data_IF_186815034150
#
_entry.id   IF_186815034150
#
_cell.length_a   1.000
_cell.length_b   1.000
_cell.length_c   1.000
_cell.angle_alpha   90.00
_cell.angle_beta   90.00
_cell.angle_gamma   90.00
#
_symmetry.space_group_name_H-M   'P 1'
#
loop_
_entity.id
_entity.type
_entity.pdbx_description
1 polymer ?
#
# COMPACT_ATOMS: atom_id res chain seq x y z
N UNK A 1 -1.99 -0.37 -16.79
CA UNK A 1 -2.75 0.79 -15.89
C UNK A 1 -2.58 0.03 -14.47
N UNK A 2 -2.37 0.42 -13.35
CA UNK A 2 -2.45 -0.18 -12.24
C UNK A 2 -3.67 0.61 -11.73
N UNK A 3 -4.67 -0.36 -11.14
CA UNK A 3 -5.56 0.08 -10.04
C UNK A 3 -5.13 -0.03 -8.40
N UNK A 4 -5.73 0.99 -7.67
CA UNK A 4 -5.24 1.05 -6.17
C UNK A 4 -6.10 1.68 -5.73
N UNK A 5 -6.56 1.86 -4.67
CA UNK A 5 -7.65 2.48 -3.20
C UNK A 5 -6.88 4.05 -3.26
N UNK A 6 -7.76 5.02 -4.04
CA UNK A 6 -7.87 6.02 -3.45
C UNK A 6 -7.48 6.95 -2.06
N UNK A 7 -8.14 5.95 -1.21
CA UNK A 7 -8.54 6.64 0.16
C UNK A 7 -8.75 5.55 1.01
N UNK A 8 -8.19 5.10 2.19
CA UNK A 8 -8.35 4.16 3.41
C UNK A 8 -8.70 5.13 4.60
N UNK A 9 -9.67 4.67 5.48
CA UNK A 9 -9.86 5.29 6.70
C UNK A 9 -9.25 4.05 7.43
N UNK A 10 -8.24 5.07 8.82
CA UNK A 10 -7.91 3.98 9.90
C UNK A 10 -8.55 4.47 11.06
N UNK A 11 -8.66 3.42 11.79
CA UNK A 11 -9.48 3.62 13.01
C UNK A 11 -8.43 3.21 14.68
N UNK A 12 -8.64 3.35 15.45
CA UNK A 12 -7.92 2.48 17.05
C UNK A 12 -8.26 0.86 17.00
N UNK A 13 -8.72 0.76 15.93
CA UNK A 13 -9.18 -0.93 15.62
C UNK A 13 -7.87 -1.54 14.70
N UNK A 14 -7.20 -0.33 13.89
CA UNK A 14 -6.05 -0.80 13.18
C UNK A 14 -4.89 -0.25 13.27
N UNK A 15 -4.26 -0.83 14.70
CA UNK A 15 -3.07 -0.07 15.46
C UNK A 15 -1.36 -1.24 14.83
N UNK A 16 -1.92 -2.11 14.03
CA UNK A 16 -1.14 -3.37 13.77
C UNK A 16 -1.24 -3.77 12.10
N UNK A 17 -0.11 -4.57 11.88
CA UNK A 17 -0.30 -4.50 9.97
C UNK A 17 -0.89 -5.85 10.16
N UNK A 18 -1.12 -6.50 10.80
CA UNK A 18 -2.10 -8.38 10.95
C UNK A 18 -3.69 -7.37 10.83
N UNK A 19 -4.44 -6.11 11.67
CA UNK A 19 -5.16 -5.26 11.97
C UNK A 19 -5.80 -4.55 10.82
N UNK A 20 -4.40 -4.34 9.67
CA UNK A 20 -4.15 -3.02 8.76
C UNK A 20 -4.94 -3.31 8.00
N UNK A 21 -5.69 -2.20 7.33
CA UNK A 21 -6.63 -1.92 5.93
C UNK A 21 -5.58 -2.31 4.72
N UNK A 22 -6.41 -3.49 4.18
CA UNK A 22 -6.07 -3.73 2.95
C UNK A 22 -6.21 -2.41 2.10
N UNK A 23 -4.67 -2.72 1.08
CA UNK A 23 -4.12 -1.66 -0.26
C UNK A 23 -4.52 -2.63 -1.12
N UNK A 24 -5.61 -2.82 -1.86
CA UNK A 24 -4.95 -3.92 -2.92
C UNK A 24 -4.90 -3.14 -4.24
N UNK A 25 -3.93 -3.38 -5.07
CA UNK A 25 -3.26 -3.23 -6.31
C UNK A 25 -3.81 -4.27 -7.25
N UNK A 26 -4.04 -3.83 -8.36
CA UNK A 26 -4.27 -4.43 -9.36
C UNK A 26 -4.22 -3.78 -10.79
N UNK A 27 -2.83 -5.01 -11.53
CA UNK A 27 -2.73 -4.73 -13.19
C UNK A 27 -3.80 -5.06 -13.92
N UNK A 28 -3.67 -3.62 -14.68
CA UNK A 28 -5.07 -3.93 -15.81
C UNK A 28 -4.69 -3.50 -17.30
N UNK A 29 -5.01 -4.34 -18.40
CA UNK A 29 -4.92 -3.82 -19.57
C UNK A 29 -5.28 -2.08 -19.96
N UNK A 30 -4.38 -1.61 -20.21
CA UNK A 30 -4.41 0.13 -20.49
C UNK A 30 -5.61 0.23 -21.70
N UNK A 31 -5.82 -0.85 -22.45
CA UNK A 31 -6.52 -0.35 -23.85
C UNK A 31 -7.95 -0.80 -23.17
N UNK A 32 -8.46 -1.82 -22.57
CA UNK A 32 -9.62 -2.71 -22.03
C UNK A 32 -10.12 -2.47 -20.91
N UNK A 33 -9.06 -2.13 -20.30
CA UNK A 33 -9.42 -2.01 -19.17
C UNK A 33 -9.86 -3.61 -17.99
N UNK A 34 -9.26 -4.31 -18.99
CA UNK A 34 -9.54 -5.93 -18.21
C UNK A 34 -8.04 -6.43 -17.48
N UNK A 35 -8.35 -7.39 -17.10
CA UNK A 35 -7.03 -8.00 -16.35
C UNK A 35 -5.95 -8.39 -17.63
N UNK A 36 -4.48 -7.89 -17.22
CA UNK A 36 -3.51 -7.63 -17.84
C UNK A 36 -3.42 -9.00 -17.89
N UNK A 37 -2.75 -9.30 -19.35
CA UNK A 37 -2.95 -10.54 -20.04
C UNK A 37 -1.09 -10.73 -20.44
N UNK A 38 -0.49 -9.49 -20.49
CA UNK A 38 1.19 -9.67 -20.89
C UNK A 38 2.25 -10.50 -20.28
N UNK A 39 3.37 -10.46 -20.54
CA UNK A 39 4.37 -10.56 -19.67
C UNK A 39 5.22 -9.96 -18.69
N UNK A 40 4.58 -8.74 -18.37
CA UNK A 40 5.70 -7.94 -17.50
C UNK A 40 5.01 -8.29 -16.45
N UNK A 41 6.09 -7.99 -15.84
CA UNK A 41 5.81 -7.55 -14.09
C UNK A 41 6.00 -6.15 -13.43
N UNK A 42 5.57 -5.69 -12.52
CA UNK A 42 5.14 -4.49 -12.14
C UNK A 42 4.94 -4.54 -10.28
N UNK A 43 6.03 -3.66 -9.96
CA UNK A 43 6.56 -3.53 -8.80
C UNK A 43 6.09 -2.52 -8.11
N UNK A 44 5.13 -2.15 -7.48
CA UNK A 44 4.81 -1.49 -6.27
C UNK A 44 5.26 -0.77 -5.04
N UNK A 45 6.06 0.36 -5.55
CA UNK A 45 6.68 0.99 -4.14
C UNK A 45 5.98 2.22 -3.15
N UNK A 46 6.20 2.79 -2.50
CA UNK A 46 6.39 3.74 -1.85
C UNK A 46 7.49 5.08 -1.70
N UNK A 47 6.90 5.70 -2.04
CA UNK A 47 8.13 6.91 -1.84
C UNK A 47 8.19 7.51 -0.28
N UNK A 48 9.34 8.12 -0.21
CA UNK A 48 9.90 8.66 1.21
C UNK A 48 9.05 7.93 2.35
N UNK A 49 9.14 6.29 2.52
CA UNK A 49 8.86 5.87 3.70
C UNK A 49 9.94 6.31 4.65
N UNK A 50 10.27 6.06 5.92
CA UNK A 50 10.97 5.35 7.19
C UNK A 50 10.62 4.66 7.58
N UNK A 51 9.91 4.84 9.18
CA UNK A 51 9.51 3.75 10.04
C UNK A 51 8.14 4.36 9.81
N UNK A 52 7.02 4.79 9.34
CA UNK A 52 5.82 5.30 9.01
C UNK A 52 5.73 6.71 8.86
N UNK A 53 4.51 7.02 8.05
CA UNK A 53 4.56 8.71 7.90
C UNK A 53 3.48 9.50 9.32
N UNK A 54 4.58 10.67 9.51
CA UNK A 54 3.72 11.52 10.25
C UNK A 54 2.28 11.96 9.57
N UNK A 55 1.24 11.82 10.09
CA UNK A 55 -0.13 12.43 9.62
C UNK A 55 -0.14 14.11 10.68
N UNK A 56 -0.92 14.83 9.84
CA UNK A 56 -1.36 16.19 10.33
C UNK A 56 -3.06 16.06 10.52
N UNK A 57 -3.25 17.09 11.33
CA UNK A 57 -4.76 17.33 11.94
C UNK A 57 -4.55 17.03 13.14
N UNK A 58 -5.68 16.51 13.72
CA UNK A 58 -6.44 16.23 15.44
C UNK A 58 -6.66 17.48 16.00
N UNK A 59 -7.47 17.42 17.10
CA UNK A 59 -7.30 18.55 18.08
C UNK A 59 -5.75 18.55 19.14
N UNK A 60 -5.49 17.05 19.48
CA UNK A 60 -4.29 16.80 20.63
C UNK A 60 -3.63 15.33 19.85
N UNK A 61 -2.42 15.28 20.35
CA UNK A 61 -1.43 14.19 20.37
C UNK A 61 -0.92 14.04 18.95
N UNK A 62 -0.26 12.91 18.33
CA UNK A 62 0.08 12.35 17.35
C UNK A 62 -0.27 11.31 16.69
N UNK A 63 -0.28 11.19 15.20
CA UNK A 63 -0.77 10.18 14.50
C UNK A 63 0.33 9.66 13.41
N UNK A 64 0.61 8.57 13.61
CA UNK A 64 1.25 7.95 12.57
C UNK A 64 1.31 6.95 12.11
N UNK A 65 1.20 6.53 10.65
CA UNK A 65 0.97 6.19 9.81
C UNK A 65 1.95 4.77 9.24
N UNK A 66 1.68 3.70 9.70
CA UNK A 66 2.48 2.80 8.97
C UNK A 66 2.14 1.38 7.21
N UNK A 67 3.06 1.08 7.14
CA UNK A 67 2.54 0.59 5.77
C UNK A 67 3.58 -0.93 5.87
N UNK A 68 2.58 -1.77 5.32
CA UNK A 68 3.15 -3.21 5.53
C UNK A 68 2.76 -4.16 4.17
N UNK A 69 3.49 -4.82 3.73
CA UNK A 69 3.74 -5.81 2.35
C UNK A 69 2.39 -6.84 2.50
N UNK A 70 2.26 -7.67 1.40
CA UNK A 70 1.42 -9.06 1.45
C UNK A 70 1.49 -9.68 2.47
N UNK A 71 2.49 -10.05 3.04
CA UNK A 71 3.12 -11.01 4.39
C UNK A 71 2.84 -10.39 5.83
N UNK A 72 2.03 -9.23 5.73
CA UNK A 72 1.90 -8.28 6.82
C UNK A 72 3.44 -8.22 7.87
N UNK A 73 4.34 -7.79 6.45
CA UNK A 73 5.42 -7.40 7.11
C UNK A 73 5.61 -5.94 7.14
N UNK A 74 6.12 -5.15 8.16
CA UNK A 74 5.87 -3.62 8.03
C UNK A 74 7.56 -3.32 7.20
N UNK A 75 7.13 -2.06 6.36
CA UNK A 75 7.80 -1.69 5.46
C UNK A 75 9.23 -1.29 6.46
N UNK A 76 10.61 -1.77 5.67
CA UNK A 76 11.59 -1.04 6.47
C UNK A 76 12.42 -0.87 5.62
N UNK A 77 13.60 0.60 5.19
CA UNK A 77 14.35 0.33 4.75
C UNK A 77 15.96 -0.31 4.28
N UNK A 78 16.19 -0.81 2.86
CA UNK A 78 16.14 0.10 1.98
C UNK A 78 14.15 -0.28 1.09
N UNK A 79 14.04 -1.44 1.38
CA UNK A 79 13.00 -2.14 0.82
C UNK A 79 11.56 -1.51 1.10
N UNK A 80 11.22 -0.54 0.02
CA UNK A 80 9.99 0.15 0.27
C UNK A 80 8.84 -0.51 -0.45
N UNK A 81 9.02 -1.65 -0.93
CA UNK A 81 8.49 -2.63 -1.37
C UNK A 81 7.18 -2.84 -1.33
N UNK A 82 5.71 -2.75 -1.54
CA UNK A 82 4.51 -3.53 -0.96
C UNK A 82 4.03 -4.65 -1.94
N UNK A 83 4.54 -4.85 -2.68
CA UNK A 83 4.59 -5.77 -3.78
C UNK A 83 4.63 -6.10 -5.11
N UNK A 84 4.77 -6.87 -5.78
CA UNK A 84 4.70 -7.16 -7.07
C UNK A 84 3.43 -7.91 -7.69
N UNK A 85 3.01 -7.07 -9.12
CA UNK A 85 1.72 -7.36 -9.78
C UNK A 85 2.39 -8.37 -11.09
N UNK A 86 2.23 -9.79 -10.99
CA UNK A 86 2.91 -10.08 -12.71
C UNK A 86 1.36 -10.98 -13.29
N UNK A 87 1.89 -10.28 -14.84
CA UNK A 87 0.84 -10.97 -15.68
C UNK A 87 0.84 -12.42 -15.67
N UNK A 88 -0.19 -13.48 -15.53
CA UNK A 88 0.36 -15.12 -15.48
C UNK A 88 0.34 -15.75 -16.82
N UNK A 89 1.43 -16.81 -16.52
CA UNK A 89 1.09 -18.00 -17.47
C UNK A 89 0.67 -19.21 -16.62
N UNK A 90 -0.57 -19.42 -17.34
CA UNK A 90 -1.62 -20.39 -16.52
C UNK A 90 -2.84 -20.28 -15.87
N UNK A 91 -3.09 -20.59 -14.87
CA UNK A 91 -4.80 -20.92 -13.82
C UNK A 91 -4.91 -19.80 -12.68
N UNK A 92 -3.82 -20.35 -12.33
CA UNK A 92 -3.33 -18.74 -10.99
C UNK A 92 -4.28 -16.97 -10.74
N UNK A 93 -4.22 -16.47 -9.84
CA UNK A 93 -3.96 -15.06 -9.66
C UNK A 93 -2.90 -14.21 -9.43
N UNK A 94 -2.15 -14.04 -10.56
CA UNK A 94 -0.70 -13.03 -10.36
C UNK A 94 -0.94 -11.63 -10.13
N UNK A 95 -2.15 -11.24 -11.03
CA UNK A 95 -2.29 -9.68 -11.51
C UNK A 95 -2.41 -8.49 -10.18
N UNK A 96 -2.39 -9.16 -8.98
CA UNK A 96 -2.81 -8.30 -7.79
C UNK A 96 -1.55 -8.30 -6.71
N UNK A 97 -1.35 -7.18 -6.02
CA UNK A 97 -0.71 -6.98 -4.90
C UNK A 97 -1.66 -6.91 -3.82
N UNK A 98 -1.31 -6.91 -2.22
CA UNK A 98 -1.52 -6.39 -1.55
C UNK A 98 -0.80 -6.11 -0.42
N UNK A 99 -1.19 -4.77 -0.26
CA UNK A 99 -0.56 -4.32 1.35
C UNK A 99 -1.04 -3.64 1.87
N UNK A 100 -0.68 -3.47 2.65
CA UNK A 100 -1.96 -3.16 4.39
C UNK A 100 -1.48 -1.64 5.07
N UNK A 101 -2.67 -0.50 5.04
CA UNK A 101 -2.29 0.71 6.12
C UNK A 101 -2.56 0.33 7.74
N UNK A 102 -1.74 1.19 8.72
CA UNK A 102 -1.92 0.69 9.78
C UNK A 102 -1.99 1.74 10.35
N UNK A 103 -2.24 2.26 12.11
CA UNK A 103 -2.60 3.18 12.24
C UNK A 103 -1.53 3.11 13.96
N UNK A 104 -0.04 3.57 13.85
CA UNK A 104 1.35 3.50 14.57
C UNK A 104 1.15 4.79 15.61
N UNK A 105 0.03 4.88 15.89
CA UNK A 105 -0.63 5.83 17.14
C UNK A 105 0.83 6.00 18.39
N UNK A 106 1.22 6.86 18.32
CA UNK A 106 2.60 7.10 19.21
C UNK A 106 2.19 7.88 20.75
N UNK A 107 1.01 8.63 20.74
CA UNK A 107 0.48 9.52 21.73
C UNK A 107 -0.59 10.08 21.80
N UNK A 108 -1.91 9.16 21.93
CA UNK A 108 -3.21 9.16 22.07
C UNK A 108 -4.00 10.46 21.30
N UNK A 109 -4.01 9.85 19.91
CA UNK A 109 -4.47 10.88 18.92
C UNK A 109 -6.00 11.52 19.33
N UNK A 110 -6.01 12.55 19.27
CA UNK A 110 -8.29 12.99 19.16
C UNK A 110 -8.20 13.80 17.97
N UNK A 111 -9.16 12.98 17.50
CA UNK A 111 -9.94 14.16 16.19
C UNK A 111 -9.12 13.51 14.74
N UNK A 112 -9.23 14.11 13.87
CA UNK A 112 -9.18 13.16 12.18
C UNK A 112 -7.67 13.77 11.90
N UNK A 113 -7.29 12.52 11.62
CA UNK A 113 -6.24 12.82 10.83
C UNK A 113 -5.67 12.83 9.63
N UNK A 114 -4.86 13.01 8.42
CA UNK A 114 -4.73 12.93 7.00
C UNK A 114 -3.48 12.81 6.84
N UNK A 115 -3.12 12.12 5.86
CA UNK A 115 -1.74 11.82 5.19
C UNK A 115 -1.61 11.77 3.74
N UNK A 116 -1.12 12.10 2.84
CA UNK A 116 -0.68 12.08 1.49
C UNK A 116 0.03 11.07 1.24
N UNK A 117 -0.06 9.99 0.54
CA UNK A 117 0.76 8.88 0.28
C UNK A 117 0.98 8.96 -1.36
N UNK A 118 2.35 8.70 -1.74
CA UNK A 118 3.07 8.68 -3.14
C UNK A 118 3.11 7.10 -3.16
N UNK A 119 2.63 6.23 -4.25
CA UNK A 119 2.89 5.51 -5.01
C UNK A 119 3.58 5.26 -6.12
N UNK A 120 4.55 4.30 -6.13
CA UNK A 120 5.94 4.46 -7.62
C UNK A 120 5.44 3.21 -8.32
N UNK A 121 4.67 3.18 -9.06
CA UNK A 121 4.88 1.86 -10.32
C UNK A 121 6.39 1.58 -10.69
N UNK A 122 6.67 0.64 -11.18
CA UNK A 122 7.77 0.22 -11.63
C UNK A 122 7.54 -1.14 -12.64
N UNK A 123 7.73 -0.66 -13.98
CA UNK A 123 7.89 -1.99 -14.51
C UNK A 123 9.01 -2.82 -14.51
N UNK A 124 9.00 -3.76 -14.62
CA UNK A 124 10.15 -4.98 -14.42
C UNK A 124 10.50 -5.09 -15.86
N UNK A 125 11.40 -4.43 -16.83
CA UNK A 125 11.72 -5.25 -18.10
C UNK A 125 12.92 -5.62 -18.02
N UNK A 126 12.70 -7.05 -18.30
CA UNK A 126 14.17 -7.84 -18.44
C UNK A 126 13.94 -8.34 -19.95
#
# INVERSE_FOLDING_TARGET
MVSFPSKVTLTDYNTEPSKGQSLNFELLDKLSGQAYAGSETVTVSVAGYGTGFDMTGGSGGSAKMGLANGSKTELSGPNFELGSMKAKVGTGKENVATGYAYLKSTANPEGTFTKTVTFTFKDGTT
#
